data_IF_975176806337
#
_entry.id   IF_975176806337
#
_cell.length_a   1.000
_cell.length_b   1.000
_cell.length_c   1.000
_cell.angle_alpha   90.00
_cell.angle_beta   90.00
_cell.angle_gamma   90.00
#
_symmetry.space_group_name_H-M   'P 1'
#
loop_
_entity.id
_entity.type
_entity.pdbx_description
1 polymer ?
#
# COMPACT_ATOMS: atom_id res chain seq x y z
N UNK A 1 -24.25 6.13 -11.12
CA UNK A 1 -24.70 6.09 -9.75
C UNK A 1 -26.45 5.82 -9.63
N UNK A 2 -26.91 4.97 -9.01
CA UNK A 2 -28.04 4.68 -8.70
C UNK A 2 -28.85 5.88 -7.87
N UNK A 3 -29.58 6.51 -8.05
CA UNK A 3 -29.51 7.80 -7.39
C UNK A 3 -30.19 7.42 -5.98
N UNK A 4 -31.29 6.95 -6.40
CA UNK A 4 -32.53 6.33 -5.20
C UNK A 4 -32.09 5.29 -4.06
N UNK A 5 -30.83 4.34 -4.10
CA UNK A 5 -30.00 4.17 -3.45
C UNK A 5 -29.37 5.25 -2.48
N UNK A 6 -28.82 6.29 -2.89
CA UNK A 6 -28.31 7.45 -1.96
C UNK A 6 -29.33 8.62 -1.74
N UNK A 7 -30.57 8.48 -2.05
CA UNK A 7 -31.36 9.36 -1.70
C UNK A 7 -31.44 9.53 -0.09
N UNK A 8 -31.81 8.99 0.55
CA UNK A 8 -31.96 9.40 2.13
C UNK A 8 -30.96 8.34 2.98
N UNK A 9 -29.74 8.84 2.43
CA UNK A 9 -28.29 8.58 2.95
C UNK A 9 -28.35 9.20 4.66
N UNK A 10 -28.04 8.29 5.56
CA UNK A 10 -28.20 9.05 7.12
C UNK A 10 -26.49 9.91 7.32
N UNK A 11 -25.76 9.49 6.21
CA UNK A 11 -24.06 10.12 6.69
C UNK A 11 -24.08 10.91 5.35
N UNK A 12 -24.76 12.11 4.20
CA UNK A 12 -24.24 12.14 3.52
C UNK A 12 -25.66 13.05 2.68
N UNK A 13 -25.13 13.49 1.67
CA UNK A 13 -26.28 14.41 0.54
C UNK A 13 -26.17 14.22 -0.65
N UNK A 14 -26.75 14.09 -1.65
CA UNK A 14 -27.27 14.12 -3.19
C UNK A 14 -27.05 15.57 -3.24
N UNK A 15 -26.03 16.07 -4.31
CA UNK A 15 -26.19 17.24 -5.00
C UNK A 15 -26.35 17.29 -6.46
N UNK A 16 -26.92 18.19 -7.08
CA UNK A 16 -27.08 17.88 -8.66
C UNK A 16 -25.93 18.45 -9.38
N UNK A 17 -25.38 17.20 -10.24
CA UNK A 17 -24.41 17.36 -11.00
C UNK A 17 -24.37 17.66 -12.74
N UNK A 18 -24.07 18.68 -13.06
CA UNK A 18 -24.51 18.86 -14.37
C UNK A 18 -23.11 18.88 -15.28
N UNK A 19 -23.19 18.81 -16.95
CA UNK A 19 -21.83 19.31 -17.72
C UNK A 19 -21.95 18.59 -18.53
N UNK A 20 -20.78 18.22 -19.25
CA UNK A 20 -20.77 17.55 -20.79
C UNK A 20 -19.54 16.58 -20.24
N UNK A 21 -19.84 15.33 -20.68
CA UNK A 21 -18.62 14.36 -20.65
C UNK A 21 -17.27 14.62 -21.87
N UNK A 22 -16.38 15.20 -21.28
CA UNK A 22 -15.09 15.36 -21.73
C UNK A 22 -14.77 14.02 -23.20
N UNK A 23 -15.21 13.25 -23.38
CA UNK A 23 -14.83 12.15 -23.81
C UNK A 23 -15.84 12.09 -25.03
N UNK A 24 -16.96 11.99 -24.80
CA UNK A 24 -18.18 12.10 -25.64
C UNK A 24 -19.13 12.81 -26.54
N UNK A 25 -18.61 14.32 -25.47
CA UNK A 25 -19.00 15.58 -25.59
C UNK A 25 -20.52 15.93 -25.76
N UNK A 26 -21.32 14.48 -24.80
CA UNK A 26 -22.96 14.61 -24.64
C UNK A 26 -22.98 15.32 -23.24
N UNK A 27 -24.14 16.13 -23.35
CA UNK A 27 -24.72 16.48 -22.03
C UNK A 27 -25.22 15.33 -20.78
N UNK A 28 -24.48 15.32 -19.72
CA UNK A 28 -25.68 14.88 -18.57
C UNK A 28 -26.04 15.76 -17.50
N UNK A 29 -27.22 14.99 -17.04
CA UNK A 29 -27.64 15.62 -15.77
C UNK A 29 -27.91 14.72 -14.93
N UNK A 30 -26.79 15.12 -13.67
CA UNK A 30 -26.84 13.13 -12.68
C UNK A 30 -26.61 13.96 -11.28
N UNK A 31 -26.36 13.36 -10.42
CA UNK A 31 -26.23 13.53 -8.85
C UNK A 31 -24.70 13.23 -8.56
N UNK A 32 -24.45 13.98 -7.83
CA UNK A 32 -22.84 13.44 -7.00
C UNK A 32 -23.23 13.30 -5.37
N UNK A 33 -22.61 12.64 -4.65
CA UNK A 33 -22.26 12.52 -3.08
C UNK A 33 -21.54 13.01 -2.47
N UNK A 34 -22.17 14.21 -1.87
CA UNK A 34 -21.12 14.83 -0.73
C UNK A 34 -21.57 14.28 0.83
N UNK A 35 -20.00 13.41 0.93
CA UNK A 35 -20.24 12.99 2.77
C UNK A 35 -20.18 14.14 3.15
N UNK A 36 -21.15 13.55 4.67
CA UNK A 36 -21.06 14.63 6.02
C UNK A 36 -19.48 14.31 6.50
N UNK A 37 -19.03 15.42 7.56
CA UNK A 37 -18.24 15.21 8.72
C UNK A 37 -17.77 13.89 9.08
N UNK A 38 -17.02 13.43 9.17
CA UNK A 38 -16.67 12.17 9.93
C UNK A 38 -17.12 12.07 11.62
N UNK A 39 -18.02 10.94 12.12
CA UNK A 39 -18.29 10.87 13.25
C UNK A 39 -17.24 10.73 14.24
N UNK A 40 -17.33 11.29 15.54
CA UNK A 40 -16.04 11.19 16.39
C UNK A 40 -16.42 9.27 17.12
N UNK A 41 -17.54 9.15 17.10
CA UNK A 41 -17.53 7.90 17.75
C UNK A 41 -19.25 6.77 17.16
N UNK A 42 -18.92 6.47 15.67
CA UNK A 42 -20.04 5.94 15.11
C UNK A 42 -20.27 4.33 15.84
N UNK A 43 -21.96 4.65 16.10
CA UNK A 43 -22.47 3.29 16.77
C UNK A 43 -21.46 1.91 16.62
N UNK A 44 -21.06 1.04 17.41
CA UNK A 44 -20.99 -0.35 16.83
C UNK A 44 -21.28 -1.37 17.95
N UNK A 45 -21.58 -2.50 17.23
CA UNK A 45 -22.15 -4.00 17.79
C UNK A 45 -20.95 -4.43 18.89
N UNK A 46 -21.24 -5.24 19.89
CA UNK A 46 -20.05 -5.38 20.24
C UNK A 46 -19.14 -7.08 19.34
N UNK A 47 -19.64 -7.43 18.31
CA UNK A 47 -19.12 -7.96 17.73
C UNK A 47 -18.39 -7.31 16.83
N UNK A 48 -18.60 -5.92 16.53
CA UNK A 48 -17.50 -5.45 15.83
C UNK A 48 -15.95 -4.56 16.76
N UNK A 49 -16.43 -4.65 18.30
CA UNK A 49 -15.50 -4.59 19.28
C UNK A 49 -15.27 -5.42 19.40
N UNK A 50 -15.02 -6.61 18.91
CA UNK A 50 -14.39 -7.90 19.21
C UNK A 50 -13.59 -8.32 18.10
N UNK A 51 -13.88 -7.47 16.58
CA UNK A 51 -13.27 -7.21 15.81
C UNK A 51 -11.74 -6.63 15.71
N UNK A 52 -12.49 -5.27 16.44
CA UNK A 52 -10.98 -3.90 16.55
C UNK A 52 -9.96 -4.51 17.23
N UNK A 53 -10.70 -5.25 18.69
CA UNK A 53 -9.87 -5.73 19.88
C UNK A 53 -8.31 -6.97 19.26
N UNK A 54 -8.91 -7.45 18.00
CA UNK A 54 -8.40 -8.82 17.34
C UNK A 54 -7.14 -7.94 16.57
N UNK A 55 -7.93 -6.84 15.98
CA UNK A 55 -6.91 -6.42 15.05
C UNK A 55 -5.81 -6.09 15.68
N UNK A 56 -5.98 -4.99 16.81
CA UNK A 56 -5.29 -4.43 17.76
C UNK A 56 -3.87 -5.16 18.59
N UNK A 57 -4.43 -6.69 18.92
CA UNK A 57 -3.81 -7.24 19.44
C UNK A 57 -3.09 -7.64 17.92
N UNK A 58 -3.37 -7.78 16.77
CA UNK A 58 -2.53 -8.41 15.44
C UNK A 58 -1.47 -7.25 15.32
N UNK A 59 -2.00 -5.82 15.43
CA UNK A 59 -0.91 -4.59 14.69
C UNK A 59 0.27 -4.80 16.16
N UNK A 60 -0.01 -5.27 17.40
CA UNK A 60 1.14 -5.07 18.81
C UNK A 60 1.89 -5.93 18.71
N UNK A 61 1.62 -7.60 17.86
CA UNK A 61 2.46 -8.43 17.52
C UNK A 61 3.21 -8.06 16.66
N UNK A 62 2.84 -7.81 15.22
CA UNK A 62 3.51 -6.76 14.37
C UNK A 62 4.60 -6.15 14.42
N UNK A 63 4.14 -4.81 15.70
CA UNK A 63 5.37 -4.18 15.75
C UNK A 63 6.02 -4.78 17.37
N UNK A 64 5.81 -5.31 18.14
CA UNK A 64 6.83 -6.58 18.56
C UNK A 64 8.08 -7.10 17.63
N UNK A 65 6.98 -8.35 16.72
CA UNK A 65 8.01 -8.42 15.61
C UNK A 65 9.05 -7.48 15.09
N UNK A 66 8.82 -6.55 14.59
CA UNK A 66 9.60 -5.48 13.86
C UNK A 66 10.95 -4.88 14.64
N UNK A 67 10.40 -5.09 15.99
CA UNK A 67 11.61 -4.03 16.86
C UNK A 67 12.32 -5.12 17.16
N UNK A 68 12.21 -6.33 17.39
CA UNK A 68 13.10 -7.67 17.49
C UNK A 68 14.31 -7.60 16.36
N UNK A 69 13.61 -6.95 15.38
CA UNK A 69 14.69 -7.25 13.64
C UNK A 69 15.80 -6.21 14.25
N UNK A 70 16.84 -6.73 13.99
CA UNK A 70 18.29 -5.53 14.17
C UNK A 70 18.06 -4.74 12.85
N UNK A 71 17.90 -5.27 11.75
CA UNK A 71 18.18 -4.48 10.68
C UNK A 71 16.74 -4.03 9.92
N UNK A 72 15.37 -3.61 10.45
CA UNK A 72 14.30 -3.74 9.97
C UNK A 72 14.24 -3.07 8.56
N UNK A 73 15.08 -1.71 8.18
CA UNK A 73 15.32 -1.28 6.59
C UNK A 73 15.08 -2.59 5.90
N UNK A 74 15.70 -4.14 6.05
CA UNK A 74 15.90 -4.55 5.35
C UNK A 74 14.60 -5.49 5.31
N UNK A 75 13.77 -5.62 5.95
CA UNK A 75 12.73 -5.98 5.70
C UNK A 75 11.55 -5.49 5.18
N UNK A 76 11.66 -3.68 5.26
CA UNK A 76 10.72 -2.68 4.96
C UNK A 76 10.61 -2.93 3.03
N UNK A 77 11.76 -3.02 2.88
CA UNK A 77 12.23 -2.96 1.13
C UNK A 77 11.23 -3.94 0.70
N UNK A 78 11.06 -5.19 0.98
CA UNK A 78 10.38 -6.32 -0.03
C UNK A 78 8.81 -6.58 0.60
N UNK A 79 8.20 -5.73 1.80
CA UNK A 79 6.95 -6.03 2.21
C UNK A 79 6.25 -4.76 1.58
N UNK A 80 7.04 -3.58 1.41
CA UNK A 80 6.68 -2.49 0.37
C UNK A 80 6.53 -2.72 -0.82
N UNK A 81 7.19 -3.27 -1.37
CA UNK A 81 7.12 -3.91 -2.96
C UNK A 81 5.65 -4.89 -3.18
N UNK A 82 5.98 -5.78 -1.99
CA UNK A 82 3.96 -6.56 -2.23
C UNK A 82 3.16 -5.62 -1.82
N UNK A 83 3.11 -4.40 -0.67
CA UNK A 83 2.56 -3.79 -0.93
C UNK A 83 1.90 -2.57 -2.20
N UNK A 84 3.05 -2.07 -3.07
CA UNK A 84 2.97 -1.86 -4.01
C UNK A 84 2.27 -2.49 -5.22
N UNK A 85 2.71 -3.65 -5.10
CA UNK A 85 2.37 -4.82 -6.32
C UNK A 85 1.13 -4.47 -6.15
N UNK A 86 0.07 -4.71 -5.15
CA UNK A 86 -1.39 -5.52 -4.74
C UNK A 86 -1.74 -4.07 -4.55
N UNK A 87 -1.70 -2.70 -4.04
CA UNK A 87 -2.47 -1.62 -4.17
C UNK A 87 -2.52 -1.29 -5.81
N UNK A 88 -1.68 -1.54 -6.60
CA UNK A 88 -1.90 -1.43 -8.08
C UNK A 88 -2.51 -1.98 -8.57
N UNK A 89 -2.57 -3.53 -8.31
CA UNK A 89 -3.44 -4.70 -9.24
C UNK A 89 -5.10 -4.08 -8.91
N UNK A 90 -5.38 -3.49 -7.59
CA UNK A 90 -6.95 -2.97 -7.14
C UNK A 90 -7.06 -1.74 -8.09
N UNK A 91 -6.21 -1.05 -8.26
CA UNK A 91 -6.63 0.32 -9.48
C UNK A 91 -6.56 -0.50 -11.13
N UNK A 92 -5.94 -1.98 -11.31
CA UNK A 92 -5.71 -2.31 -12.72
C UNK A 92 -4.83 -2.24 -13.27
N UNK A 93 -3.67 -2.22 -12.92
CA UNK A 93 -2.35 -2.21 -13.01
C UNK A 93 -1.65 -3.13 -12.53
N UNK A 94 -0.99 -4.14 -13.27
CA UNK A 94 -0.46 -4.91 -13.02
C UNK A 94 1.22 -5.70 -13.63
N UNK A 95 1.90 -5.96 -12.34
CA UNK A 95 2.78 -6.17 -12.37
C UNK A 95 3.58 -7.28 -12.07
N UNK A 96 4.23 -8.07 -12.91
CA UNK A 96 4.47 -9.05 -11.61
C UNK A 96 5.41 -9.04 -10.30
N UNK A 97 5.43 -9.36 -9.07
CA UNK A 97 5.93 -9.67 -8.32
C UNK A 97 7.66 -9.45 -8.42
N UNK A 98 7.75 -10.52 -8.92
CA UNK A 98 9.14 -10.95 -9.09
C UNK A 98 9.77 -9.65 -10.14
N UNK A 99 9.05 -8.96 -11.10
CA UNK A 99 9.70 -7.96 -11.79
C UNK A 99 9.64 -6.72 -10.74
N UNK A 100 9.22 -6.68 -9.92
CA UNK A 100 8.87 -5.54 -8.76
C UNK A 100 9.85 -5.94 -7.87
N UNK A 101 10.25 -6.58 -7.35
CA UNK A 101 11.79 -7.61 -6.73
C UNK A 101 12.95 -6.91 -7.37
N UNK A 102 12.38 -7.28 -8.85
CA UNK A 102 14.33 -7.06 -9.57
C UNK A 102 14.34 -6.05 -10.29
N UNK A 103 13.37 -4.88 -9.96
CA UNK A 103 13.08 -3.74 -10.84
C UNK A 103 15.04 -2.90 -10.85
N UNK A 104 14.89 -2.82 -9.10
CA UNK A 104 16.74 -2.16 -9.36
C UNK A 104 17.76 -3.09 -10.41
N UNK A 105 17.93 -3.97 -10.76
CA UNK A 105 18.39 -4.65 -11.80
C UNK A 105 18.34 -4.08 -13.27
N UNK A 106 16.91 -3.86 -13.22
CA UNK A 106 16.41 -3.16 -14.80
C UNK A 106 17.00 -1.54 -14.78
N UNK A 107 17.90 -1.67 -16.40
CA UNK A 107 17.87 -0.09 -16.51
C UNK A 107 16.49 0.22 -16.66
N UNK A 108 15.90 1.71 -16.14
CA UNK A 108 15.20 2.40 -16.22
C UNK A 108 14.11 2.36 -17.48
N UNK A 109 14.99 2.59 -18.72
CA UNK A 109 14.43 2.63 -19.78
C UNK A 109 13.39 1.36 -20.50
N UNK A 110 13.88 0.08 -19.65
CA UNK A 110 13.30 -1.14 -20.13
C UNK A 110 12.56 -1.46 -19.14
N UNK A 111 12.29 -0.86 -18.24
CA UNK A 111 10.53 -0.79 -17.23
C UNK A 111 9.15 -0.75 -18.47
N UNK A 112 8.25 -1.43 -17.60
CA UNK A 112 7.44 -1.32 -18.74
C UNK A 112 6.13 -0.19 -17.71
N UNK A 113 5.56 0.73 -18.24
CA UNK A 113 4.50 1.64 -17.87
C UNK A 113 4.10 0.96 -16.47
N UNK A 114 3.52 -0.52 -16.53
CA UNK A 114 2.84 -1.05 -15.20
C UNK A 114 3.79 -0.90 -14.20
N UNK A 115 5.51 -1.56 -14.39
CA UNK A 115 6.25 -1.77 -13.66
C UNK A 115 6.68 0.03 -13.24
N UNK A 116 6.66 0.83 -13.57
CA UNK A 116 6.83 2.41 -13.34
C UNK A 116 5.73 2.85 -12.29
N UNK A 117 4.80 2.20 -12.27
CA UNK A 117 3.47 2.82 -11.47
C UNK A 117 3.53 2.42 -10.30
N UNK A 118 3.93 1.03 -10.59
CA UNK A 118 4.22 -0.09 -8.80
C UNK A 118 5.35 0.88 -8.39
N UNK A 119 6.32 0.86 -9.03
CA UNK A 119 7.61 1.68 -8.24
C UNK A 119 7.29 2.95 -7.90
N UNK A 120 6.28 3.39 -8.27
CA UNK A 120 5.94 5.44 -7.79
C UNK A 120 5.06 4.82 -6.54
N UNK A 121 4.50 3.86 -6.25
CA UNK A 121 4.08 3.88 -5.26
C UNK A 121 5.05 3.45 -3.71
N UNK A 122 6.23 2.61 -4.20
CA UNK A 122 7.25 2.21 -2.93
C UNK A 122 7.83 3.57 -2.65
N UNK A 123 8.51 4.44 -4.22
CA UNK A 123 8.79 5.66 -3.48
C UNK A 123 7.88 6.52 -2.90
N UNK A 124 6.89 7.08 -3.35
CA UNK A 124 5.32 7.88 -2.55
C UNK A 124 5.42 7.20 -1.06
N UNK A 125 5.80 6.10 -0.98
CA UNK A 125 5.19 5.82 0.76
C UNK A 125 6.43 6.14 1.16
N UNK A 126 7.52 5.54 1.24
CA UNK A 126 9.06 5.79 1.37
C UNK A 126 9.35 7.57 1.61
N UNK A 127 9.04 8.45 0.76
CA UNK A 127 8.66 9.70 0.84
C UNK A 127 7.74 9.75 2.31
N UNK A 128 6.68 9.41 2.11
CA UNK A 128 5.43 10.07 3.19
C UNK A 128 5.93 9.37 4.57
N UNK A 129 6.94 8.14 4.20
CA UNK A 129 7.06 7.66 6.45
C UNK A 129 8.65 8.76 6.55
N UNK A 130 9.07 8.85 5.61
CA UNK A 130 10.11 9.63 5.85
C UNK A 130 9.61 11.18 6.50
N UNK A 131 8.89 11.89 5.65
CA UNK A 131 7.97 12.90 6.32
C UNK A 131 7.73 12.73 7.21
N UNK A 132 6.40 11.80 7.48
CA UNK A 132 5.94 11.58 9.06
C UNK A 132 7.33 11.38 10.59
N UNK A 133 8.37 10.68 9.84
CA UNK A 133 9.49 10.54 10.91
C UNK A 133 10.17 12.25 11.22
N UNK A 134 9.81 13.16 10.42
CA UNK A 134 10.59 14.03 10.52
C UNK A 134 9.60 15.54 11.08
N UNK A 135 7.87 14.54 11.41
CA UNK A 135 7.31 15.03 12.15
C UNK A 135 6.60 16.08 11.58
N UNK A 136 6.56 16.08 10.03
CA UNK A 136 5.58 16.69 9.22
C UNK A 136 3.84 16.06 9.63
N UNK A 137 3.11 16.73 9.87
CA UNK A 137 1.10 16.14 9.88
C UNK A 137 0.77 16.25 8.46
N UNK A 138 -0.57 15.05 8.23
CA UNK A 138 -0.98 15.27 7.01
C UNK A 138 -1.68 16.35 7.09
N UNK A 139 -0.99 16.79 5.55
CA UNK A 139 -2.02 18.14 4.93
C UNK A 139 -2.73 17.94 3.61
N UNK A 140 -3.76 18.79 3.12
CA UNK A 140 -3.94 19.00 1.94
C UNK A 140 -2.47 19.06 1.07
N UNK A 141 -1.40 20.08 1.27
CA UNK A 141 -0.48 20.24 0.65
C UNK A 141 0.47 18.52 0.74
N UNK A 142 0.55 18.23 1.51
CA UNK A 142 1.16 16.65 2.06
C UNK A 142 0.37 16.10 0.94
N UNK A 143 -0.72 15.84 0.48
CA UNK A 143 -1.66 14.82 0.20
C UNK A 143 -1.03 15.10 -1.36
N UNK A 144 -1.38 16.22 -1.82
CA UNK A 144 -0.99 16.91 -3.00
C UNK A 144 0.18 16.56 -3.47
N UNK A 145 1.40 16.78 -2.46
CA UNK A 145 2.96 16.59 -3.39
C UNK A 145 2.86 14.79 -3.36
N UNK A 146 2.36 13.85 -2.11
CA UNK A 146 1.78 12.86 -2.63
C UNK A 146 1.85 12.09 -3.84
N UNK A 147 0.50 12.47 -4.34
CA UNK A 147 -0.16 12.14 -5.57
C UNK A 147 0.64 12.28 -6.61
N UNK A 148 1.37 13.93 -6.75
CA UNK A 148 2.42 14.33 -7.51
C UNK A 148 3.79 13.22 -8.26
N UNK A 149 4.22 12.51 -6.75
CA UNK A 149 5.11 11.50 -6.80
C UNK A 149 4.66 10.33 -7.37
N UNK A 150 3.42 10.14 -6.99
CA UNK A 150 2.41 8.78 -7.30
C UNK A 150 2.59 8.85 -8.68
N UNK A 151 2.03 9.37 -9.48
CA UNK A 151 1.44 9.72 -10.98
C UNK A 151 2.76 10.01 -11.84
N UNK A 152 3.97 10.38 -11.22
CA UNK A 152 5.43 11.15 -11.78
C UNK A 152 5.12 9.65 -13.03
N UNK A 153 5.45 10.38 -14.51
CA UNK A 153 5.92 9.94 -15.59
C UNK A 153 5.13 8.78 -16.03
N UNK A 154 4.01 8.70 -15.72
CA UNK A 154 2.61 7.95 -15.90
C UNK A 154 1.57 8.44 -16.77
N UNK A 155 0.79 7.95 -17.38
CA UNK A 155 -0.55 8.77 -18.22
C UNK A 155 -1.30 9.98 -17.66
N UNK A 156 -1.03 9.68 -16.19
CA UNK A 156 -1.94 10.54 -15.05
C UNK A 156 -0.93 11.35 -14.74
N UNK A 157 0.39 11.68 -14.57
CA UNK A 157 1.23 12.96 -14.56
C UNK A 157 0.51 13.76 -15.57
N UNK A 158 -0.09 14.35 -15.77
CA UNK A 158 -0.74 15.74 -16.60
C UNK A 158 -0.76 17.04 -15.06
N UNK A 159 -0.48 17.88 -15.71
CA UNK A 159 -0.52 19.07 -15.20
C UNK A 159 -1.75 19.74 -13.80
N UNK A 160 -2.37 18.71 -13.96
CA UNK A 160 -3.58 18.45 -12.68
C UNK A 160 -2.62 17.57 -11.69
N UNK A 161 -1.40 16.89 -11.84
CA UNK A 161 -0.84 16.31 -11.01
C UNK A 161 -0.26 17.07 -9.99
N UNK A 162 -0.52 16.51 -8.78
CA UNK A 162 -0.52 17.32 -6.92
C UNK A 162 -1.41 17.86 -7.15
N UNK A 163 -2.62 18.33 -7.92
CA UNK A 163 -3.94 19.49 -7.65
C UNK A 163 -5.25 18.43 -7.21
N UNK A 164 -5.42 19.17 -6.17
CA UNK A 164 -6.84 18.68 -5.73
C UNK A 164 -8.33 18.92 -6.95
N UNK A 165 -8.90 17.88 -7.85
CA UNK A 165 -9.67 18.13 -8.89
C UNK A 165 -10.29 18.88 -9.07
N UNK A 166 -10.54 19.38 -10.63
CA UNK A 166 -11.03 20.77 -11.06
C UNK A 166 -12.37 20.09 -11.44
N UNK A 167 -12.70 19.03 -11.98
CA UNK A 167 -13.47 17.87 -13.16
C UNK A 167 -14.32 16.53 -12.32
N UNK A 168 -15.45 16.46 -12.41
CA UNK A 168 -15.96 15.39 -12.11
C UNK A 168 -15.43 13.98 -12.30
N UNK A 169 -15.08 13.01 -11.55
CA UNK A 169 -14.70 11.43 -11.52
C UNK A 169 -15.62 10.81 -11.59
N UNK A 170 -15.57 9.96 -12.27
CA UNK A 170 -16.48 8.81 -11.89
C UNK A 170 -15.96 7.34 -11.21
N UNK A 171 -16.69 6.23 -10.50
CA UNK A 171 -15.75 5.83 -9.70
C UNK A 171 -16.69 4.20 -10.60
N UNK A 172 -16.10 3.54 -10.74
CA UNK A 172 -16.50 1.52 -10.68
C UNK A 172 -17.35 1.49 -12.17
N UNK A 173 -17.43 2.83 -12.94
CA UNK A 173 -18.30 2.51 -13.86
C UNK A 173 -17.44 1.34 -15.26
N UNK A 174 -18.85 1.36 -16.46
CA UNK A 174 -18.00 0.42 -17.42
C UNK A 174 -16.89 0.91 -18.29
N UNK A 175 -17.23 2.94 -18.05
CA UNK A 175 -16.68 3.80 -18.58
C UNK A 175 -15.91 4.89 -18.07
N UNK A 176 -15.25 5.56 -17.66
CA UNK A 176 -15.26 6.89 -17.13
C UNK A 176 -16.36 7.85 -17.02
N UNK A 177 -17.28 7.74 -17.48
CA UNK A 177 -18.53 8.64 -17.82
C UNK A 177 -19.55 8.44 -16.87
N UNK A 178 -19.84 9.82 -15.80
CA UNK A 178 -20.41 9.79 -14.64
C UNK A 178 -21.86 8.71 -14.98
N UNK A 179 -22.22 9.01 -16.82
CA UNK A 179 -23.86 8.41 -16.13
C UNK A 179 -23.65 6.96 -15.91
N UNK A 180 -22.25 5.91 -16.35
CA UNK A 180 -21.96 4.63 -16.05
C UNK A 180 -21.57 4.67 -14.83
N UNK A 181 -21.12 5.40 -13.95
CA UNK A 181 -20.32 5.39 -12.79
C UNK A 181 -21.32 4.55 -12.04
N UNK A 182 -20.82 3.81 -10.98
CA UNK A 182 -21.26 2.76 -9.85
C UNK A 182 -21.26 4.22 -9.02
N UNK A 183 -20.31 4.99 -8.15
CA UNK A 183 -20.32 6.18 -7.31
C UNK A 183 -19.86 7.23 -7.72
N UNK A 184 -20.58 8.47 -7.53
CA UNK A 184 -19.71 10.01 -8.15
C UNK A 184 -19.49 10.80 -7.03
N UNK A 185 -18.14 10.93 -6.50
CA UNK A 185 -17.86 11.13 -5.44
C UNK A 185 -18.37 13.01 -5.61
N UNK A 186 -17.89 13.98 -4.22
CA UNK A 186 -18.25 14.85 -4.33
C UNK A 186 -17.98 15.81 -5.67
N UNK A 187 -18.40 16.76 -5.81
CA UNK A 187 -18.37 17.63 -7.24
C UNK A 187 -17.02 18.66 -6.53
N UNK A 188 -16.12 19.13 -8.11
CA UNK A 188 -15.34 19.76 -7.54
C UNK A 188 -15.65 21.34 -7.12
N UNK A 189 -14.96 22.15 -6.77
CA UNK A 189 -15.03 23.50 -5.99
C UNK A 189 -15.25 23.10 -4.26
N UNK A 190 -16.01 23.90 -3.84
CA UNK A 190 -16.51 24.22 -2.83
C UNK A 190 -16.72 23.45 -1.95
N UNK A 191 -17.40 22.23 -2.20
CA UNK A 191 -18.06 20.89 -1.49
C UNK A 191 -16.62 20.06 -1.38
N UNK A 192 -15.68 19.72 -2.48
CA UNK A 192 -14.78 18.73 -2.62
C UNK A 192 -13.41 19.28 -1.43
N UNK A 193 -13.48 20.88 -1.45
CA UNK A 193 -12.67 21.38 -0.82
C UNK A 193 -12.62 21.50 0.72
N UNK A 194 -14.34 21.86 1.81
CA UNK A 194 -14.43 21.80 2.15
C UNK A 194 -14.49 20.38 2.89
N UNK A 195 -15.12 19.51 2.60
CA UNK A 195 -14.87 18.05 2.75
C UNK A 195 -13.37 17.03 3.30
N UNK A 196 -12.51 17.85 2.01
CA UNK A 196 -10.89 18.01 2.17
C UNK A 196 -10.42 18.33 3.32
N UNK A 197 -10.80 19.64 3.74
CA UNK A 197 -10.44 20.51 5.13
C UNK A 197 -10.66 19.97 6.38
N UNK A 198 -12.06 19.54 6.66
CA UNK A 198 -12.71 18.50 7.34
C UNK A 198 -11.83 17.45 7.74
N UNK A 199 -11.35 16.34 6.80
CA UNK A 199 -10.84 15.30 6.68
C UNK A 199 -9.64 15.28 7.22
N UNK A 200 -8.80 16.63 6.67
CA UNK A 200 -7.06 16.57 7.48
C UNK A 200 -7.42 17.16 8.76
N UNK A 201 -8.49 18.60 8.99
CA UNK A 201 -8.42 18.42 10.55
C UNK A 201 -8.99 17.83 11.42
N UNK A 202 -10.01 16.34 10.87
CA UNK A 202 -10.43 15.49 11.70
C UNK A 202 -8.78 14.35 12.11
N UNK A 203 -8.23 14.47 11.03
CA UNK A 203 -7.00 13.50 11.69
C UNK A 203 -6.10 14.56 12.65
N UNK A 204 -6.12 15.67 12.57
CA UNK A 204 -5.51 16.23 13.61
C UNK A 204 -5.54 16.93 14.47
N UNK A 205 -6.78 16.44 14.90
CA UNK A 205 -7.44 16.76 15.91
C UNK A 205 -6.82 16.69 17.61
N UNK A 206 -7.46 17.57 18.48
CA UNK A 206 -6.77 17.33 19.54
C UNK A 206 -7.59 15.61 20.30
N UNK A 207 -8.92 16.01 20.22
CA UNK A 207 -9.64 14.65 20.02
C UNK A 207 -8.93 13.35 19.68
N UNK A 208 -8.15 12.80 19.16
CA UNK A 208 -7.67 12.14 18.17
C UNK A 208 -6.80 10.81 19.43
N UNK A 209 -6.47 11.70 20.57
CA UNK A 209 -6.59 10.26 21.71
C UNK A 209 -7.08 9.76 22.23
N UNK A 210 -8.34 10.04 22.46
CA UNK A 210 -9.54 9.43 22.43
C UNK A 210 -10.39 8.20 21.70
N UNK A 211 -9.96 8.14 20.68
CA UNK A 211 -10.33 7.30 19.48
C UNK A 211 -9.49 5.79 19.39
N UNK A 212 -9.92 4.93 19.18
CA UNK A 212 -9.76 3.56 18.99
C UNK A 212 -8.93 3.77 17.21
N UNK A 213 -7.40 3.88 17.03
CA UNK A 213 -7.10 3.72 16.42
C UNK A 213 -7.20 2.94 14.86
N UNK A 214 -7.82 1.79 15.28
CA UNK A 214 -8.05 0.79 14.04
C UNK A 214 -9.46 1.54 13.41
N UNK A 215 -10.42 2.06 14.25
CA UNK A 215 -11.61 2.73 13.93
C UNK A 215 -11.76 4.09 13.45
N UNK A 216 -10.41 4.95 13.90
CA UNK A 216 -9.97 6.43 13.53
C UNK A 216 -9.69 5.68 11.67
N UNK A 217 -8.88 4.62 11.70
CA UNK A 217 -8.05 4.51 10.19
C UNK A 217 -8.95 4.47 9.40
N UNK A 218 -10.26 2.83 9.57
CA UNK A 218 -11.49 2.98 8.99
C UNK A 218 -12.19 4.08 8.72
N UNK A 219 -12.26 5.15 9.49
CA UNK A 219 -13.12 6.22 9.08
C UNK A 219 -12.32 6.83 8.07
N UNK A 220 -11.21 7.79 8.51
CA UNK A 220 -10.07 8.38 7.65
C UNK A 220 -10.41 7.78 5.97
N UNK A 221 -10.08 6.42 5.71
CA UNK A 221 -9.95 5.84 4.64
C UNK A 221 -11.43 5.62 3.86
N UNK A 222 -12.44 5.64 4.37
CA UNK A 222 -13.90 5.48 3.80
C UNK A 222 -13.76 7.44 3.34
N UNK A 223 -13.35 8.30 4.33
CA UNK A 223 -13.49 9.55 4.19
C UNK A 223 -12.95 10.10 2.84
N UNK A 224 -11.58 9.43 2.86
CA UNK A 224 -10.83 9.63 1.78
C UNK A 224 -11.11 9.23 -0.06
N UNK A 225 -11.35 8.27 0.59
CA UNK A 225 -11.96 7.10 -0.78
C UNK A 225 -13.64 7.59 -1.21
N UNK A 226 -14.20 8.34 -0.53
CA UNK A 226 -15.70 8.64 -0.75
C UNK A 226 -15.39 10.16 -1.57
N UNK A 227 -14.56 11.61 -0.98
CA UNK A 227 -14.40 12.68 -1.38
C UNK A 227 -13.50 12.42 -2.35
N UNK A 228 -12.56 11.59 -3.08
CA UNK A 228 -12.04 11.19 -4.29
C UNK A 228 -11.26 12.32 -4.57
N UNK A 229 -10.41 12.87 -4.48
CA UNK A 229 -10.05 14.41 -3.98
C UNK A 229 -9.11 14.63 -5.36
N UNK A 230 -8.50 14.27 -5.96
CA UNK A 230 -7.43 14.28 -7.48
C UNK A 230 -8.24 12.91 -8.29
N UNK A 231 -7.76 13.13 -9.51
CA UNK A 231 -7.80 12.79 -10.57
C UNK A 231 -7.72 11.06 -10.91
N UNK A 232 -6.42 11.16 -10.88
CA UNK A 232 -5.89 9.87 -10.16
C UNK A 232 -4.99 9.48 -8.85
N UNK A 233 -4.77 8.23 -8.51
CA UNK A 233 -3.95 7.66 -7.51
C UNK A 233 -4.57 7.63 -5.68
N UNK A 234 -6.14 8.12 -6.08
CA UNK A 234 -7.39 7.85 -4.74
C UNK A 234 -6.75 7.02 -3.76
N UNK A 235 -7.31 5.31 -4.75
CA UNK A 235 -7.23 4.06 -3.64
C UNK A 235 -5.85 3.87 -3.42
N UNK A 236 -5.18 4.13 -3.93
CA UNK A 236 -3.29 3.91 -3.43
C UNK A 236 -3.17 5.14 -2.37
N UNK A 237 -3.15 6.18 -2.61
CA UNK A 237 -3.39 7.24 -1.30
C UNK A 237 -4.00 6.69 0.13
N UNK A 238 -5.22 6.13 -0.26
CA UNK A 238 -6.03 6.44 0.51
C UNK A 238 -5.74 4.77 1.28
N UNK A 239 -5.07 4.27 1.07
CA UNK A 239 -4.93 2.99 1.54
C UNK A 239 -3.15 2.77 2.15
N UNK A 240 -2.48 3.95 1.92
CA UNK A 240 -1.46 4.34 2.08
C UNK A 240 -1.70 5.46 3.58
N UNK A 241 -2.67 6.13 3.58
CA UNK A 241 -3.07 7.06 4.51
C UNK A 241 -3.26 5.67 5.70
N UNK A 242 -4.04 4.50 5.76
CA UNK A 242 -4.17 4.01 6.67
C UNK A 242 -2.85 4.00 7.74
N UNK A 243 -1.82 3.00 6.71
CA UNK A 243 -0.75 2.83 7.78
C UNK A 243 -0.05 3.86 7.98
N UNK A 244 0.07 5.55 7.48
CA UNK A 244 0.19 7.08 8.27
C UNK A 244 -0.62 7.06 9.07
N UNK A 245 -1.73 6.97 9.28
CA UNK A 245 -2.76 6.82 10.57
C UNK A 245 -2.32 6.23 11.29
N UNK A 246 -1.96 4.69 11.50
CA UNK A 246 -1.38 3.92 12.65
C UNK A 246 -0.05 4.31 12.65
N UNK A 247 0.62 4.96 12.00
CA UNK A 247 2.08 5.43 12.44
C UNK A 247 2.06 6.52 13.40
N UNK A 248 1.54 7.67 13.27
CA UNK A 248 1.03 9.21 13.52
C UNK A 248 0.40 8.60 14.99
N UNK A 249 -0.72 7.54 15.24
CA UNK A 249 -1.16 6.93 16.34
C UNK A 249 0.04 6.20 17.39
N UNK A 250 0.78 6.12 16.62
CA UNK A 250 1.88 4.88 17.58
C UNK A 250 1.73 3.63 17.53
N UNK A 251 0.67 3.56 16.48
CA UNK A 251 -0.16 1.80 16.87
C UNK A 251 1.42 0.73 16.20
N UNK A 252 2.74 1.69 15.00
CA UNK A 252 3.46 0.87 14.67
C UNK A 252 4.15 2.05 14.67
N UNK A 253 5.82 1.25 14.77
CA UNK A 253 7.30 2.38 14.65
C UNK A 253 7.56 2.19 13.63
N UNK A 254 7.13 1.08 12.88
CA UNK A 254 7.75 0.91 11.25
C UNK A 254 6.95 0.23 10.26
N UNK A 255 7.36 0.80 9.09
CA UNK A 255 6.25 0.95 8.01
C UNK A 255 6.20 -0.39 7.15
N UNK A 256 6.09 -1.91 8.02
CA UNK A 256 5.98 -3.37 7.15
C UNK A 256 4.42 -3.59 7.32
N UNK A 257 3.71 -3.25 7.72
CA UNK A 257 2.09 -3.37 7.29
C UNK A 257 2.05 -3.06 5.53
N UNK A 258 1.65 -4.43 5.27
CA UNK A 258 0.79 -4.55 3.84
C UNK A 258 -0.40 -4.75 4.14
N UNK A 259 -1.73 -3.55 3.89
CA UNK A 259 -2.58 -3.78 3.94
C UNK A 259 -3.68 -4.92 2.26
N UNK A 260 -2.74 -3.85 1.23
CA UNK A 260 -3.71 -4.13 -0.11
C UNK A 260 -4.12 -5.51 -0.50
N UNK A 261 -2.99 -6.43 0.02
CA UNK A 261 -2.97 -8.20 -0.53
C UNK A 261 -4.18 -8.69 0.11
N UNK A 262 -4.94 -8.00 1.00
CA UNK A 262 -6.14 -8.35 1.60
C UNK A 262 -7.32 -8.02 0.94
N UNK A 263 -7.36 -6.54 1.09
CA UNK A 263 -8.22 -6.22 0.43
C UNK A 263 -8.42 -6.32 -1.46
N UNK A 264 -6.95 -6.35 -2.30
CA UNK A 264 -7.02 -7.13 -3.39
C UNK A 264 -7.88 -8.24 -3.93
N UNK A 265 -7.97 -9.15 -2.87
CA UNK A 265 -8.54 -10.89 -2.61
C UNK A 265 -9.79 -10.70 -2.13
N UNK A 266 -10.07 -9.21 -1.75
CA UNK A 266 -11.73 -9.33 -1.44
C UNK A 266 -12.77 -7.98 -2.07
N UNK A 267 -12.04 -7.50 -3.52
CA UNK A 267 -11.59 -6.11 -4.32
C UNK A 267 -13.71 -6.05 -3.69
N UNK A 268 -14.59 -6.72 -4.44
CA UNK A 268 -16.12 -6.61 -4.70
C UNK A 268 -16.33 -6.58 -2.95
N UNK A 269 -16.19 -6.87 -2.31
CA UNK A 269 -16.69 -7.02 -0.97
C UNK A 269 -16.28 -5.43 -0.24
N UNK A 270 -14.91 -5.57 -0.63
CA UNK A 270 -14.85 -4.33 0.16
C UNK A 270 -15.02 -2.95 -0.50
N UNK A 271 -15.06 -3.06 -1.93
CA UNK A 271 -15.97 -1.32 -2.12
C UNK A 271 -17.16 -1.62 -2.26
N UNK A 272 -18.27 -2.77 -2.14
CA UNK A 272 -19.81 -2.79 -1.23
C UNK A 272 -19.52 -2.33 -0.39
N UNK A 273 -18.61 -2.54 0.85
CA UNK A 273 -18.90 -2.10 1.96
C UNK A 273 -18.78 -0.49 2.14
N UNK A 274 -17.52 -0.04 1.17
CA UNK A 274 -17.74 1.61 1.14
C UNK A 274 -18.72 1.73 0.81
N UNK A 275 -19.48 1.42 -0.06
CA UNK A 275 -20.83 2.03 -0.87
C UNK A 275 -21.95 1.72 0.24
N UNK A 276 -21.92 0.63 1.22
CA UNK A 276 -23.09 0.58 1.80
C UNK A 276 -23.19 1.83 3.37
N UNK A 277 -21.47 2.48 3.06
CA UNK A 277 -21.90 2.87 4.36
C UNK A 277 -22.23 4.28 3.46
N UNK A 278 -21.94 5.06 2.36
CA UNK A 278 -22.47 5.97 1.65
C UNK A 278 -24.14 5.71 1.59
N UNK A 279 -24.54 4.69 1.75
CA UNK A 279 -26.12 4.12 0.96
C UNK A 279 -26.77 4.65 2.33
N UNK A 280 -26.33 3.67 3.54
CA UNK A 280 -27.16 3.51 4.54
C UNK A 280 -26.70 3.62 6.51
N UNK A 281 -25.53 3.79 5.79
CA UNK A 281 -24.86 4.50 7.04
C UNK A 281 -23.96 3.09 7.37
N UNK A 282 -23.71 1.66 7.08
CA UNK A 282 -23.38 1.11 7.80
C UNK A 282 -22.04 1.19 8.06
N UNK A 283 -21.81 1.78 9.08
CA UNK A 283 -19.94 1.70 9.99
C UNK A 283 -20.10 0.54 10.56
N UNK A 284 -20.86 -0.59 10.96
CA UNK A 284 -20.77 -1.45 11.43
C UNK A 284 -20.23 -2.76 11.02
N UNK A 285 -20.66 -2.45 9.70
CA UNK A 285 -20.23 -3.79 8.43
C UNK A 285 -19.08 -3.83 8.07
N UNK A 286 -18.53 -2.18 7.46
CA UNK A 286 -17.43 -1.17 7.26
C UNK A 286 -16.38 -1.74 8.32
N UNK A 287 -16.50 -1.15 9.85
CA UNK A 287 -15.57 -1.21 10.65
C UNK A 287 -15.08 -2.49 10.83
N UNK A 288 -15.87 -3.56 11.01
CA UNK A 288 -15.42 -4.82 10.92
C UNK A 288 -15.03 -5.63 9.77
N UNK A 289 -15.03 -5.44 8.95
CA UNK A 289 -14.54 -5.77 7.55
C UNK A 289 -13.00 -5.49 7.61
N UNK A 290 -13.00 -4.09 8.12
CA UNK A 290 -11.91 -3.43 7.65
C UNK A 290 -10.60 -4.12 9.04
N UNK A 291 -11.31 -4.43 10.34
CA UNK A 291 -10.79 -4.64 11.23
C UNK A 291 -10.48 -6.01 11.08
N UNK A 292 -11.10 -6.64 10.80
CA UNK A 292 -10.69 -8.13 9.96
C UNK A 292 -9.74 -8.71 8.78
N UNK A 293 -9.73 -7.23 8.00
CA UNK A 293 -8.78 -7.36 7.06
C UNK A 293 -7.17 -6.37 7.88
N UNK A 294 -7.29 -5.42 8.89
CA UNK A 294 -6.24 -5.44 9.48
C UNK A 294 -5.17 -6.21 10.35
N UNK A 295 -5.82 -7.31 10.97
CA UNK A 295 -6.02 -8.44 11.75
C UNK A 295 -5.27 -9.35 10.83
N UNK A 296 -5.74 -9.65 9.25
CA UNK A 296 -5.09 -10.63 8.13
C UNK A 296 -3.78 -10.19 7.96
N UNK A 297 -4.18 -8.83 7.27
CA UNK A 297 -2.78 -7.97 7.26
C UNK A 297 -1.73 -8.41 7.99
N UNK A 298 -2.03 -7.75 9.12
CA UNK A 298 -0.71 -7.97 10.11
C UNK A 298 -0.09 -8.76 10.35
N UNK A 299 -1.36 -10.33 10.46
CA UNK A 299 -0.75 -12.03 10.90
C UNK A 299 0.03 -12.09 10.04
N UNK A 300 -0.19 -12.06 8.55
CA UNK A 300 0.58 -12.16 7.60
C UNK A 300 1.89 -11.53 7.48
N UNK A 301 1.98 -10.23 7.77
CA UNK A 301 3.21 -9.45 7.46
C UNK A 301 4.24 -10.07 8.81
N UNK A 302 3.46 -10.59 9.69
CA UNK A 302 4.28 -11.11 10.88
C UNK A 302 4.94 -12.63 10.65
N UNK A 303 4.08 -13.19 9.94
CA UNK A 303 4.70 -14.52 9.37
C UNK A 303 5.83 -14.44 8.44
N UNK A 304 5.55 -13.57 7.40
CA UNK A 304 6.44 -13.40 6.60
C UNK A 304 7.90 -12.69 7.27
N UNK A 305 8.23 -11.88 8.43
CA UNK A 305 9.18 -11.29 8.86
C UNK A 305 9.76 -12.59 9.35
N UNK A 306 8.96 -13.24 10.35
CA UNK A 306 9.26 -14.82 10.81
C UNK A 306 10.27 -15.42 9.86
N UNK A 307 9.77 -15.66 8.65
CA UNK A 307 9.95 -16.36 7.67
C UNK A 307 11.22 -16.17 6.96
N UNK A 308 11.37 -15.14 6.66
CA UNK A 308 12.68 -13.84 5.94
C UNK A 308 13.58 -14.29 7.31
N UNK A 309 13.33 -13.77 8.64
CA UNK A 309 14.50 -14.53 9.64
C UNK A 309 14.79 -15.54 9.60
N UNK A 310 14.18 -16.54 9.45
CA UNK A 310 14.45 -17.98 9.77
C UNK A 310 15.31 -18.36 8.24
N UNK A 311 15.23 -17.90 7.05
CA UNK A 311 15.93 -17.74 5.62
C UNK A 311 17.20 -17.34 5.80
N UNK A 312 17.31 -16.68 6.46
CA UNK A 312 18.52 -15.26 6.78
C UNK A 312 19.41 -15.89 7.63
N UNK A 313 19.05 -16.42 8.90
CA UNK A 313 19.93 -17.04 9.92
C UNK A 313 20.19 -18.32 9.18
N UNK A 314 19.38 -19.20 8.30
CA UNK A 314 19.79 -20.49 7.20
C UNK A 314 21.01 -20.28 6.63
N UNK A 315 20.76 -19.38 5.76
CA UNK A 315 21.48 -18.59 4.92
C UNK A 315 23.28 -18.40 5.49
N UNK A 316 23.16 -17.94 6.72
CA UNK A 316 24.45 -17.31 7.77
C UNK A 316 24.77 -18.26 8.25
N UNK A 317 24.25 -19.59 8.81
CA UNK A 317 24.63 -20.60 9.14
C UNK A 317 25.38 -21.58 8.39
N UNK A 318 25.03 -21.63 6.92
CA UNK A 318 25.57 -22.09 5.69
C UNK A 318 26.90 -21.41 5.88
N UNK A 319 27.01 -20.28 5.38
CA UNK A 319 28.07 -19.28 5.04
C UNK A 319 29.02 -19.96 6.40
N UNK A 320 28.89 -19.79 7.91
CA UNK A 320 29.78 -19.43 8.86
C UNK A 320 30.46 -21.38 8.82
N UNK A 321 29.72 -22.03 8.49
CA UNK A 321 29.84 -23.55 8.25
C UNK A 321 30.88 -23.50 7.54
N UNK A 322 30.71 -23.20 6.14
CA UNK A 322 31.70 -23.14 5.23
C UNK A 322 32.99 -22.39 5.16
N UNK A 323 33.56 -21.54 6.02
CA UNK A 323 34.15 -20.84 6.28
C UNK A 323 34.01 -19.49 5.51
N UNK A 324 33.09 -19.27 5.59
CA UNK A 324 33.33 -17.80 4.30
C UNK A 324 32.75 -16.52 5.45
N UNK A 325 33.73 -15.57 5.16
CA UNK A 325 33.42 -13.90 5.79
C UNK A 325 33.47 -13.36 4.70
N UNK A 326 33.35 -11.94 4.90
CA UNK A 326 33.53 -11.00 4.08
C UNK A 326 32.51 -10.99 3.57
N UNK A 327 32.72 -10.39 2.01
CA UNK A 327 31.23 -10.07 1.09
C UNK A 327 30.48 -10.63 0.66
N UNK A 328 30.23 -12.33 0.91
CA UNK A 328 29.79 -13.26 0.56
C UNK A 328 28.79 -13.33 1.86
N UNK A 329 29.32 -13.31 3.16
CA UNK A 329 28.45 -13.24 4.55
C UNK A 329 27.67 -12.09 4.14
N UNK A 330 28.01 -10.61 3.86
CA UNK A 330 27.63 -9.46 4.09
C UNK A 330 26.52 -9.55 2.90
N UNK A 331 26.65 -10.08 1.65
CA UNK A 331 25.59 -10.57 0.83
C UNK A 331 24.62 -11.74 1.07
N UNK A 332 25.05 -12.69 1.57
CA UNK A 332 24.04 -13.39 2.39
C UNK A 332 23.01 -12.78 3.37
N UNK A 333 23.39 -12.11 3.99
CA UNK A 333 23.09 -11.20 4.82
C UNK A 333 21.47 -9.99 4.39
N UNK A 334 22.28 -9.70 3.31
CA UNK A 334 21.40 -8.87 2.34
C UNK A 334 20.13 -9.29 1.22
N UNK A 335 19.85 -10.82 1.43
CA UNK A 335 19.38 -11.45 0.15
C UNK A 335 18.15 -11.44 0.77
N UNK A 336 17.78 -11.01 2.13
CA UNK A 336 16.21 -10.99 2.35
C UNK A 336 15.63 -9.35 1.69
N UNK A 337 16.05 -8.35 1.68
CA UNK A 337 16.19 -6.88 0.92
C UNK A 337 16.06 -7.00 -0.69
N UNK A 338 17.28 -8.25 -1.13
CA UNK A 338 17.41 -8.09 -2.51
C UNK A 338 17.24 -9.24 -3.25
N UNK A 339 16.39 -10.08 -2.97
CA UNK A 339 16.55 -11.54 -3.14
C UNK A 339 16.84 -11.78 -4.61
N UNK A 340 17.30 -11.17 -5.94
CA UNK A 340 17.63 -10.87 -7.04
C UNK A 340 18.90 -10.44 -6.69
N UNK A 341 20.09 -11.00 -7.69
CA UNK A 341 20.98 -9.99 -7.97
C UNK A 341 21.79 -10.32 -9.32
N UNK A 342 23.08 -9.42 -9.50
CA UNK A 342 23.62 -9.55 -10.75
C UNK A 342 25.14 -9.41 -9.73
N UNK A 343 25.63 -9.62 -10.83
CA UNK A 343 27.39 -9.46 -9.85
C UNK A 343 27.52 -8.35 -10.25
N UNK A 344 27.53 -7.35 -11.22
CA UNK A 344 27.42 -5.75 -11.23
C UNK A 344 26.74 -5.24 -9.84
N UNK A 345 25.43 -5.63 -9.51
CA UNK A 345 24.64 -4.69 -8.68
C UNK A 345 25.33 -5.20 -7.45
N UNK A 346 26.10 -6.34 -7.17
CA UNK A 346 26.47 -6.50 -5.75
C UNK A 346 27.92 -5.83 -5.71
N UNK A 347 28.98 -5.83 -6.95
CA UNK A 347 30.10 -5.11 -6.93
C UNK A 347 29.43 -3.37 -6.53
N UNK A 348 28.89 -3.21 -7.12
CA UNK A 348 28.29 -1.54 -6.76
C UNK A 348 27.88 -1.40 -5.45
N UNK A 349 27.40 -2.14 -5.24
CA UNK A 349 26.34 -1.98 -3.31
C UNK A 349 27.45 -2.34 -2.62
N UNK A 350 28.64 -3.33 -2.67
CA UNK A 350 29.47 -3.53 -1.42
C UNK A 350 30.81 -2.22 -1.71
N UNK A 351 30.78 -1.72 -3.15
CA UNK A 351 31.87 -0.80 -3.21
C UNK A 351 33.25 -1.90 -3.24
N UNK A 352 32.81 -2.86 -3.73
CA UNK A 352 34.07 -4.06 -4.21
C UNK A 352 34.40 -4.56 -5.90
N UNK A 353 35.58 -4.97 -6.51
CA UNK A 353 35.70 -4.97 -7.61
C UNK A 353 34.98 -6.09 -7.92
N UNK A 354 34.09 -6.74 -9.45
CA UNK A 354 33.64 -7.07 -10.02
C UNK A 354 34.19 -8.64 -9.77
N UNK A 355 35.40 -8.68 -9.98
CA UNK A 355 36.10 -10.11 -9.70
C UNK A 355 35.69 -10.82 -8.27
N UNK A 356 35.97 -10.07 -7.16
CA UNK A 356 35.52 -9.93 -5.66
C UNK A 356 33.63 -10.58 -5.62
N UNK A 357 32.97 -9.87 -6.46
CA UNK A 357 31.74 -9.84 -5.97
C UNK A 357 31.29 -10.81 -6.67
N UNK A 358 31.83 -11.22 -7.95
CA UNK A 358 31.81 -12.81 -8.50
C UNK A 358 32.27 -13.90 -8.08
N UNK A 359 32.80 -14.19 -6.74
CA UNK A 359 33.25 -15.04 -5.84
C UNK A 359 32.75 -15.17 -5.04
N UNK A 360 32.42 -13.90 -4.76
CA UNK A 360 31.17 -14.07 -3.57
C UNK A 360 29.83 -15.04 -3.79
N UNK A 361 29.16 -14.32 -4.76
CA UNK A 361 27.89 -14.90 -5.60
C UNK A 361 28.23 -16.24 -6.10
N UNK A 362 29.34 -16.82 -6.89
CA UNK A 362 29.74 -18.10 -7.16
C UNK A 362 29.31 -18.92 -6.01
N UNK A 363 30.30 -18.73 -4.72
CA UNK A 363 30.08 -19.05 -3.07
C UNK A 363 29.02 -19.76 -3.21
N UNK A 364 27.93 -18.33 -2.89
CA UNK A 364 26.44 -18.66 -2.36
C UNK A 364 25.59 -19.55 -3.26
N UNK A 365 26.16 -19.09 -4.72
CA UNK A 365 25.72 -20.58 -5.53
C UNK A 365 26.09 -21.86 -5.45
N UNK A 366 27.47 -22.17 -4.96
CA UNK A 366 28.16 -23.69 -4.56
C UNK A 366 27.31 -23.79 -3.08
N UNK A 367 26.82 -22.99 -2.05
CA UNK A 367 26.15 -23.44 -1.12
C UNK A 367 24.88 -23.30 -1.04
N UNK A 368 24.40 -23.23 -2.39
CA UNK A 368 22.66 -23.25 -2.56
C UNK A 368 21.63 -22.02 -2.45
N UNK A 369 22.55 -21.27 -1.95
CA UNK A 369 21.41 -19.98 -1.22
C UNK A 369 21.64 -19.04 -2.51
N UNK A 370 21.98 -18.55 -3.81
CA UNK A 370 21.85 -18.45 -5.08
C UNK A 370 21.70 -19.34 -6.26
N UNK A 371 20.36 -19.45 -7.10
CA UNK A 371 19.88 -20.04 -8.55
C UNK A 371 20.20 -19.01 -9.15
N UNK A 372 21.30 -19.46 -10.13
CA UNK A 372 21.05 -18.87 -11.55
C UNK A 372 19.65 -18.78 -12.76
N UNK A 373 19.11 -17.91 -12.97
CA UNK A 373 18.01 -18.49 -13.58
C UNK A 373 17.72 -17.70 -15.06
N UNK A 374 19.20 -17.37 -15.79
CA UNK A 374 18.81 -16.77 -16.85
C UNK A 374 19.84 -18.01 -18.12
N UNK A 375 20.28 -18.79 -17.30
CA UNK A 375 21.10 -19.41 -18.41
C UNK A 375 22.37 -18.84 -19.52
N UNK A 376 22.78 -17.62 -19.00
CA UNK A 376 23.50 -16.93 -19.93
C UNK A 376 24.85 -17.37 -19.56
N UNK A 377 26.09 -16.77 -20.84
CA UNK A 377 27.02 -16.46 -19.96
C UNK A 377 27.75 -15.42 -19.84
N UNK A 378 26.92 -14.07 -19.95
CA UNK A 378 26.87 -13.12 -20.04
C UNK A 378 25.48 -12.16 -19.40
N UNK A 379 25.74 -11.11 -18.53
CA UNK A 379 24.40 -10.60 -17.73
C UNK A 379 23.59 -11.67 -16.97
N UNK A 380 24.27 -12.24 -16.12
CA UNK A 380 23.73 -13.74 -15.30
C UNK A 380 23.01 -12.86 -14.22
N UNK A 381 21.12 -13.06 -13.88
CA UNK A 381 20.65 -13.18 -12.93
C UNK A 381 20.72 -14.05 -11.85
N UNK A 382 20.61 -13.90 -10.78
CA UNK A 382 20.59 -14.62 -9.68
C UNK A 382 19.47 -14.82 -8.15
N UNK A 383 19.06 -15.41 -8.01
CA UNK A 383 17.89 -15.62 -7.23
C UNK A 383 18.00 -16.29 -5.60
N UNK A 384 17.72 -15.77 -4.97
CA UNK A 384 17.50 -16.31 -3.61
C UNK A 384 16.71 -16.89 -3.33
N UNK A 385 15.88 -18.37 -3.95
CA UNK A 385 14.63 -19.08 -3.94
C UNK A 385 14.14 -18.59 -2.49
N UNK A 386 14.54 -19.25 -1.91
CA UNK A 386 14.01 -19.32 -0.29
C UNK A 386 13.55 -18.37 0.43
N UNK A 387 14.24 -17.14 -0.32
CA UNK A 387 13.64 -15.55 -0.05
C UNK A 387 12.54 -15.14 -0.78
N UNK A 388 12.69 -15.42 -2.32
CA UNK A 388 11.50 -15.52 -2.93
C UNK A 388 10.31 -16.25 -2.59
N UNK A 389 10.34 -17.38 -1.76
CA UNK A 389 9.30 -18.49 -1.52
C UNK A 389 8.60 -17.59 -0.44
N UNK A 390 9.58 -17.09 0.88
CA UNK A 390 9.08 -16.62 1.81
C UNK A 390 7.65 -15.28 1.63
N UNK A 391 8.35 -14.77 0.41
CA UNK A 391 7.39 -13.24 -0.23
C UNK A 391 6.12 -13.62 -1.01
N UNK A 392 6.55 -14.75 -1.68
CA UNK A 392 5.53 -14.75 -2.53
C UNK A 392 4.30 -16.30 -2.58
N UNK A 393 4.66 -17.42 -1.88
CA UNK A 393 3.93 -18.31 -1.36
C UNK A 393 3.36 -18.15 -0.07
N UNK A 394 2.34 -19.50 -0.48
CA UNK A 394 1.44 -19.70 0.79
C UNK A 394 2.14 -19.39 2.15
N UNK A 395 1.39 -19.11 3.05
CA UNK A 395 2.29 -19.13 4.33
C UNK A 395 1.42 -20.43 4.77
N UNK A 396 2.85 -21.61 4.96
CA UNK A 396 2.05 -22.65 5.64
C UNK A 396 1.53 -22.12 7.37
N UNK A 397 -0.04 -22.63 7.50
CA UNK A 397 -0.37 -22.07 8.46
C UNK A 397 0.62 -23.00 9.58
N UNK A 398 1.38 -22.90 10.53
CA UNK A 398 2.05 -23.65 11.41
C UNK A 398 0.38 -22.79 12.56
N UNK A 399 -0.31 -23.94 12.69
CA UNK A 399 -1.21 -23.07 13.68
C UNK A 399 -0.48 -23.32 14.84
N UNK A 400 -0.69 -22.56 15.39
CA UNK A 400 0.01 -22.27 16.80
C UNK A 400 0.80 -20.82 17.23
N UNK A 401 -0.25 -19.66 17.91
CA UNK A 401 0.05 -18.59 17.74
C UNK A 401 -1.41 -18.04 18.66
#
# INVERSE_FOLDING_TARGET
MDATRFASSPVGRLVPLRGTDGRTGQPYDHVAFVPDPLPNEPPLAGATWRAVSRASHALGRLHQAARQVPAPALLRRPTLRREAQSTSALEGTFAPLEDVLAADLMDESARSADLREVLNYVDTADAAFGWLREGRRVTIGMLCELQSLLVHGTPADTPQAGHVREIPVAIGGRSDSIVDARFVPAPPGPELGAGLQDLVDWINSSGRAGRDPVVAAALVHYQFETLHPFNDGNGRLGRLLIVLQLLQDGVLTDSLLGVSPWFESRRAEYQDRLAAVSADGDWDGWIRFFADGLRASATDTAQRVHALLDVQADYLARVRAAGIAGIARDLAESLIAYPYVTVSAVAERTGKTFQAANNAVRRLVELGILRERTGRTHWRFFAAADVVAALIGPISAKEDW
#
